data_IF_130673430903
#
_entry.id   IF_130673430903
#
_cell.length_a   1.000
_cell.length_b   1.000
_cell.length_c   1.000
_cell.angle_alpha   90.00
_cell.angle_beta   90.00
_cell.angle_gamma   90.00
#
_symmetry.space_group_name_H-M   'P 1'
#
loop_
_entity.id
_entity.type
_entity.pdbx_description
1 polymer ?
#
# COMPACT_ATOMS: atom_id res chain seq x y z
N UNK A 1 14.53 3.41 -28.02
CA UNK A 1 14.35 3.49 -26.81
C UNK A 1 14.42 2.40 -26.13
N UNK A 2 15.54 2.31 -24.39
CA UNK A 2 15.31 0.80 -23.76
C UNK A 2 14.17 1.21 -23.23
N UNK A 3 13.51 -0.08 -23.20
CA UNK A 3 12.32 -0.82 -22.68
C UNK A 3 12.87 -0.20 -20.93
N UNK A 4 12.64 0.42 -19.93
CA UNK A 4 12.81 0.38 -18.52
C UNK A 4 11.92 -0.93 -17.92
N UNK A 5 12.87 -1.34 -16.77
CA UNK A 5 12.58 -2.33 -15.88
C UNK A 5 13.18 -1.72 -14.46
N UNK A 6 12.37 -2.63 -13.35
CA UNK A 6 12.33 -1.41 -12.31
C UNK A 6 12.30 -2.27 -11.03
N UNK A 7 13.31 -2.62 -10.38
CA UNK A 7 13.45 -3.54 -9.09
C UNK A 7 13.22 -2.74 -7.91
N UNK A 8 11.96 -3.10 -7.38
CA UNK A 8 11.49 -2.64 -6.19
C UNK A 8 11.75 -3.60 -5.14
N UNK A 9 12.49 -3.13 -3.86
CA UNK A 9 12.89 -3.85 -2.58
C UNK A 9 11.81 -3.31 -1.84
N UNK A 10 10.95 -3.84 -1.42
CA UNK A 10 10.00 -3.64 -0.16
C UNK A 10 10.17 -3.19 1.21
N UNK A 11 11.31 -3.51 1.69
CA UNK A 11 11.61 -3.57 3.19
C UNK A 11 13.55 -3.46 3.59
N UNK A 12 13.33 -2.61 4.04
CA UNK A 12 14.81 -2.78 4.57
C UNK A 12 15.24 -3.66 5.04
N UNK A 13 14.52 -4.53 5.60
CA UNK A 13 15.43 -5.79 6.17
C UNK A 13 15.89 -6.91 4.95
N UNK A 14 15.61 -6.77 4.10
CA UNK A 14 15.71 -6.92 2.40
C UNK A 14 17.49 -6.51 2.32
N UNK A 15 17.28 -5.79 2.63
CA UNK A 15 18.62 -4.78 2.74
C UNK A 15 19.52 -5.08 3.75
N UNK A 16 19.30 -5.00 4.85
CA UNK A 16 19.83 -5.84 5.69
C UNK A 16 20.89 -6.64 5.86
N UNK A 17 19.68 -7.98 5.28
CA UNK A 17 20.24 -9.50 5.20
C UNK A 17 21.31 -9.44 3.87
N UNK A 18 20.39 -8.85 2.73
CA UNK A 18 21.72 -8.98 1.12
C UNK A 18 21.92 -7.56 0.53
N UNK A 19 23.00 -7.37 0.53
CA UNK A 19 23.43 -6.17 -0.45
C UNK A 19 22.50 -5.93 -1.42
N UNK A 20 22.88 -4.82 -2.28
CA UNK A 20 21.75 -4.48 -3.42
C UNK A 20 22.02 -5.25 -4.55
N UNK A 21 23.16 -5.45 -4.76
CA UNK A 21 23.99 -6.29 -6.05
C UNK A 21 23.49 -7.90 -6.22
N UNK A 22 22.82 -8.06 -4.60
CA UNK A 22 22.44 -9.47 -4.78
C UNK A 22 20.78 -9.84 -5.23
N UNK A 23 19.88 -8.36 -4.98
CA UNK A 23 18.83 -8.00 -5.23
C UNK A 23 18.71 -7.73 -6.36
N UNK A 24 19.46 -7.30 -7.04
CA UNK A 24 19.41 -6.71 -8.75
C UNK A 24 19.96 -7.94 -9.33
N UNK A 25 20.60 -8.95 -9.09
CA UNK A 25 21.02 -10.19 -9.90
C UNK A 25 20.00 -10.86 -9.58
N UNK A 26 19.20 -11.47 -8.52
CA UNK A 26 17.74 -11.73 -8.17
C UNK A 26 16.95 -11.64 -9.50
N UNK A 27 16.64 -10.07 -9.51
CA UNK A 27 16.17 -9.57 -10.12
C UNK A 27 16.04 -9.78 -11.64
N UNK A 28 17.75 -10.24 -12.16
CA UNK A 28 17.92 -10.14 -13.82
C UNK A 28 18.05 -11.69 -14.06
N UNK A 29 17.74 -12.61 -12.66
CA UNK A 29 17.47 -14.37 -13.14
C UNK A 29 15.96 -14.42 -13.33
N UNK A 30 15.11 -14.01 -12.53
CA UNK A 30 13.58 -13.95 -12.26
C UNK A 30 12.86 -12.76 -14.08
N UNK A 31 13.62 -12.21 -13.77
CA UNK A 31 12.78 -11.13 -14.81
C UNK A 31 13.58 -11.24 -16.35
N UNK A 32 14.86 -12.20 -16.55
CA UNK A 32 15.95 -12.62 -17.56
C UNK A 32 15.97 -11.11 -18.45
N UNK A 33 16.58 -9.88 -17.55
CA UNK A 33 16.68 -8.54 -17.91
C UNK A 33 17.26 -7.98 -16.70
N UNK A 34 18.25 -7.38 -16.98
CA UNK A 34 18.68 -6.52 -16.20
C UNK A 34 17.76 -4.91 -15.73
N UNK A 35 17.45 -4.88 -14.62
CA UNK A 35 17.32 -3.64 -14.14
C UNK A 35 17.54 -1.78 -14.59
N UNK A 36 16.70 -1.53 -15.22
CA UNK A 36 17.43 -0.02 -14.89
C UNK A 36 16.87 1.02 -13.95
N UNK A 37 16.30 0.33 -13.41
CA UNK A 37 15.63 1.22 -11.72
C UNK A 37 15.42 0.70 -10.71
N UNK A 38 15.57 1.41 -9.37
CA UNK A 38 15.69 0.83 -8.57
C UNK A 38 14.59 1.49 -7.62
N UNK A 39 13.60 0.80 -6.91
CA UNK A 39 13.03 1.49 -5.38
C UNK A 39 13.81 1.25 -4.26
N UNK A 40 14.13 1.89 -3.36
CA UNK A 40 14.54 1.40 -1.91
C UNK A 40 13.81 1.71 -1.08
N UNK A 41 13.97 1.24 -0.01
CA UNK A 41 13.08 1.69 1.09
C UNK A 41 13.32 2.89 1.99
N UNK A 42 12.52 3.91 1.79
CA UNK A 42 12.98 4.87 2.78
C UNK A 42 12.62 5.44 3.71
N UNK A 43 10.78 4.97 3.85
CA UNK A 43 10.61 4.82 5.02
C UNK A 43 9.70 3.81 5.65
N UNK A 44 9.86 3.06 5.69
CA UNK A 44 8.68 1.72 6.32
C UNK A 44 7.52 2.09 7.85
N UNK A 45 6.86 0.57 7.60
CA UNK A 45 6.42 0.88 8.98
C UNK A 45 6.88 1.28 10.23
N UNK A 46 8.09 0.98 10.67
CA UNK A 46 9.04 1.57 11.61
C UNK A 46 9.57 2.75 11.80
N UNK A 47 9.14 3.86 10.48
CA UNK A 47 9.93 5.25 10.08
C UNK A 47 11.02 4.92 9.71
N UNK A 48 11.69 6.30 9.35
CA UNK A 48 12.82 6.39 8.42
C UNK A 48 13.85 5.52 8.57
N UNK A 49 14.28 5.12 7.40
CA UNK A 49 15.47 4.45 7.13
C UNK A 49 17.29 5.34 7.05
N UNK A 50 16.68 6.52 7.37
CA UNK A 50 17.75 7.32 7.16
C UNK A 50 17.72 7.84 8.61
N UNK A 51 18.81 9.10 8.67
CA UNK A 51 18.58 10.58 9.45
C UNK A 51 17.60 11.34 9.03
N UNK A 52 16.65 11.31 10.25
CA UNK A 52 15.48 12.39 9.80
C UNK A 52 15.21 12.93 11.18
N UNK A 53 15.30 14.39 10.77
CA UNK A 53 14.89 15.53 11.97
C UNK A 53 13.82 15.35 12.33
N UNK A 54 12.76 14.43 12.22
CA UNK A 54 11.34 13.97 12.19
C UNK A 54 11.42 12.87 13.20
N UNK A 55 11.81 11.80 13.37
CA UNK A 55 11.96 10.83 13.83
C UNK A 55 13.57 9.82 13.72
N UNK A 56 13.74 9.15 14.79
CA UNK A 56 15.29 8.47 14.56
C UNK A 56 14.89 7.18 14.17
N UNK A 57 15.88 6.91 13.36
CA UNK A 57 16.08 5.36 12.91
C UNK A 57 15.84 4.36 13.57
N UNK A 58 14.96 3.30 13.06
CA UNK A 58 14.29 2.31 14.49
C UNK A 58 15.73 1.24 14.86
N UNK A 59 15.43 0.88 15.77
CA UNK A 59 16.38 0.02 16.72
C UNK A 59 17.27 -0.79 16.01
N UNK A 60 16.77 -1.27 14.92
CA UNK A 60 17.02 -2.83 14.36
C UNK A 60 18.43 -1.83 13.27
N UNK A 61 18.43 -0.71 12.82
CA UNK A 61 18.78 0.23 11.58
C UNK A 61 19.88 1.17 12.74
N UNK A 62 19.87 0.87 13.85
CA UNK A 62 20.97 1.96 14.09
C UNK A 62 22.55 1.81 14.10
N UNK A 63 23.29 2.78 13.80
CA UNK A 63 24.79 3.11 13.83
C UNK A 63 25.11 2.81 12.22
N UNK A 64 24.28 2.95 11.25
CA UNK A 64 24.25 3.23 10.17
C UNK A 64 23.11 3.69 8.95
N UNK A 65 23.93 5.08 8.17
CA UNK A 65 23.38 5.52 6.88
C UNK A 65 22.80 4.67 6.37
N UNK A 66 21.94 3.89 6.29
CA UNK A 66 21.25 2.76 5.72
C UNK A 66 20.78 3.44 3.87
N UNK A 67 19.83 4.42 3.97
CA UNK A 67 19.53 4.35 2.59
C UNK A 67 20.43 5.60 1.64
N UNK A 68 21.39 6.23 2.33
CA UNK A 68 22.85 6.92 1.79
C UNK A 68 23.80 5.84 1.30
N UNK A 69 23.96 4.89 2.02
CA UNK A 69 24.59 3.78 1.60
C UNK A 69 23.74 2.87 0.35
N UNK A 70 22.70 2.56 0.43
CA UNK A 70 21.88 2.04 -0.25
C UNK A 70 21.63 2.61 -2.02
N UNK A 71 21.39 3.85 -1.50
CA UNK A 71 21.53 4.64 -3.37
C UNK A 71 22.89 4.90 -3.63
N UNK A 72 23.98 5.11 -3.27
CA UNK A 72 25.23 4.62 -3.85
C UNK A 72 25.62 3.54 -4.23
N UNK A 73 25.46 2.38 -3.64
CA UNK A 73 25.46 0.64 -4.06
C UNK A 73 24.49 0.49 -5.23
N UNK A 74 23.56 1.53 -5.23
CA UNK A 74 22.60 1.24 -6.59
C UNK A 74 23.05 2.21 -7.81
N UNK A 75 23.33 3.36 -7.40
CA UNK A 75 24.14 3.96 -8.85
C UNK A 75 25.19 3.05 -9.26
N UNK A 76 26.23 2.74 -8.15
CA UNK A 76 27.36 1.47 -8.45
C UNK A 76 26.96 0.26 -9.34
N UNK A 77 26.01 0.16 -8.70
CA UNK A 77 25.17 -1.11 -9.67
C UNK A 77 24.22 -1.21 -10.88
N UNK A 78 23.60 -0.33 -10.82
CA UNK A 78 22.51 0.24 -11.74
C UNK A 78 23.99 0.33 -13.37
N UNK A 79 25.01 1.08 -13.23
CA UNK A 79 26.03 2.10 -13.72
C UNK A 79 25.38 3.74 -14.49
N UNK A 80 25.68 3.63 -15.29
CA UNK A 80 25.67 5.02 -15.93
C UNK A 80 24.51 5.19 -16.55
N UNK A 81 23.41 6.04 -16.18
CA UNK A 81 22.14 5.97 -16.62
C UNK A 81 20.81 5.41 -16.07
N UNK A 82 21.59 4.81 -14.76
CA UNK A 82 20.61 3.91 -13.62
C UNK A 82 19.87 4.98 -13.11
N UNK A 83 18.30 4.80 -12.72
CA UNK A 83 17.60 5.75 -11.93
C UNK A 83 17.46 5.18 -10.72
N UNK A 84 17.50 5.76 -9.47
CA UNK A 84 17.04 5.19 -7.97
C UNK A 84 16.07 6.27 -7.97
N UNK A 85 15.03 5.27 -7.49
CA UNK A 85 13.94 5.96 -6.42
C UNK A 85 13.85 5.63 -5.17
N UNK A 86 13.25 6.22 -4.40
CA UNK A 86 12.69 5.46 -2.60
C UNK A 86 11.41 5.72 -2.28
N UNK A 87 10.66 4.71 -1.81
CA UNK A 87 9.43 4.53 -1.22
C UNK A 87 9.62 4.94 -0.07
N UNK A 88 8.26 5.58 -0.14
CA UNK A 88 7.73 6.22 1.61
C UNK A 88 6.50 5.95 1.62
N UNK A 89 6.34 5.02 2.81
CA UNK A 89 5.11 4.08 3.35
C UNK A 89 4.28 4.85 4.01
N UNK A 90 2.77 5.45 3.56
CA UNK A 90 2.17 6.74 4.08
C UNK A 90 1.52 5.73 5.18
N UNK A 91 1.84 5.23 5.93
CA UNK A 91 0.49 4.53 7.59
C UNK A 91 1.17 5.51 8.44
N UNK A 92 2.32 5.50 8.90
CA UNK A 92 2.81 6.41 10.06
C UNK A 92 2.55 5.74 11.10
N UNK A 93 2.14 4.68 12.04
CA UNK A 93 1.98 4.17 12.85
C UNK A 93 3.12 4.38 13.66
N UNK A 94 4.43 4.66 13.48
CA UNK A 94 5.54 4.84 14.09
C UNK A 94 5.55 6.04 15.31
N UNK A 95 4.96 7.27 14.49
CA UNK A 95 4.77 8.41 15.12
C UNK A 95 4.14 8.43 16.40
N UNK A 96 3.44 7.22 16.50
CA UNK A 96 2.39 7.25 17.74
C UNK A 96 2.60 8.68 18.36
N UNK A 97 1.28 9.30 17.92
CA UNK A 97 0.92 10.01 18.23
C UNK A 97 -0.93 10.17 17.84
N UNK A 98 -1.90 9.97 18.69
CA UNK A 98 -3.18 10.07 18.39
C UNK A 98 -3.72 11.51 18.15
N UNK A 99 -3.07 12.43 17.82
CA UNK A 99 -3.67 13.26 17.90
C UNK A 99 -3.56 13.39 16.18
N UNK A 100 -2.99 12.97 15.13
CA UNK A 100 -2.41 12.87 14.09
C UNK A 100 -3.25 11.58 13.45
N UNK A 101 -3.58 10.92 14.30
CA UNK A 101 -4.09 9.84 14.18
C UNK A 101 -5.81 9.31 13.25
N UNK A 102 -5.47 8.56 12.20
CA UNK A 102 -7.13 8.18 11.85
C UNK A 102 -8.13 7.97 12.66
N UNK A 103 -9.82 8.51 12.34
CA UNK A 103 -10.56 8.61 13.30
C UNK A 103 -11.68 8.12 12.36
N UNK A 104 -12.08 6.53 12.81
CA UNK A 104 -13.19 6.00 12.22
C UNK A 104 -14.87 6.90 12.23
N UNK A 105 -15.90 6.77 12.00
CA UNK A 105 -16.76 6.84 12.45
C UNK A 105 -17.42 7.31 13.41
N UNK A 106 -16.87 6.34 14.07
CA UNK A 106 -17.76 6.30 15.81
C UNK A 106 -16.29 7.42 16.51
N UNK A 107 -15.64 8.05 16.02
CA UNK A 107 -14.30 8.93 16.53
C UNK A 107 -13.36 7.69 17.57
N UNK A 108 -13.27 6.69 17.12
CA UNK A 108 -12.40 5.56 17.54
C UNK A 108 -10.70 6.24 16.87
N UNK A 109 -9.90 6.35 17.77
CA UNK A 109 -8.65 6.46 16.90
C UNK A 109 -8.11 4.97 16.41
N UNK A 110 -7.44 5.44 15.27
CA UNK A 110 -7.21 4.19 14.23
C UNK A 110 -5.31 4.30 14.08
N UNK A 111 -5.08 3.20 14.10
CA UNK A 111 -3.26 3.58 14.53
C UNK A 111 -2.30 3.99 13.34
N UNK A 112 -3.07 4.27 12.34
CA UNK A 112 -2.84 4.70 10.76
C UNK A 112 -3.17 6.21 10.82
N UNK A 113 -2.12 7.26 10.52
CA UNK A 113 -2.08 8.79 10.42
C UNK A 113 -3.15 9.14 9.49
N UNK A 114 -3.72 10.40 10.29
CA UNK A 114 -4.58 10.89 8.78
C UNK A 114 -3.48 11.54 7.82
N UNK A 115 -3.46 11.14 6.51
CA UNK A 115 -2.94 12.37 5.65
C UNK A 115 -3.34 13.66 5.83
N UNK A 116 -4.84 13.97 5.87
CA UNK A 116 -5.70 15.01 5.98
C UNK A 116 -4.52 16.16 6.96
N UNK A 117 -4.39 15.54 7.52
CA UNK A 117 -4.57 16.33 9.30
C UNK A 117 -3.04 17.45 8.41
N UNK A 118 -2.96 18.54 8.98
CA UNK A 118 -1.48 19.56 8.51
C UNK A 118 -0.34 19.00 9.41
N UNK A 119 -0.37 18.63 10.53
CA UNK A 119 1.25 17.71 11.14
C UNK A 119 1.52 16.69 10.24
N UNK A 120 0.62 15.88 10.11
CA UNK A 120 1.03 14.41 9.05
C UNK A 120 1.40 14.98 7.98
N UNK A 121 0.47 16.10 7.36
CA UNK A 121 1.60 16.64 6.36
C UNK A 121 2.58 17.51 5.74
N UNK A 122 2.89 18.04 6.83
CA UNK A 122 4.19 18.85 7.36
C UNK A 122 5.24 17.56 7.77
N UNK A 123 4.84 16.59 8.22
CA UNK A 123 5.85 15.70 8.64
C UNK A 123 6.12 14.84 8.06
N UNK A 124 5.45 14.35 6.66
CA UNK A 124 6.05 13.45 5.48
C UNK A 124 6.61 14.20 4.74
N UNK A 125 6.33 15.74 4.30
CA UNK A 125 6.67 16.56 3.62
C UNK A 125 8.43 16.59 4.07
N UNK A 126 8.70 16.91 5.33
CA UNK A 126 9.96 17.13 5.74
C UNK A 126 10.78 16.08 5.64
N UNK A 127 10.47 14.58 5.64
CA UNK A 127 11.09 13.29 5.50
C UNK A 127 11.34 13.32 3.88
N UNK A 128 10.34 13.73 3.15
CA UNK A 128 10.37 13.38 1.58
C UNK A 128 11.66 14.63 1.27
N UNK A 129 11.73 15.83 1.61
CA UNK A 129 12.72 16.55 1.52
C UNK A 129 14.13 16.40 1.93
N UNK A 130 13.81 15.17 2.98
CA UNK A 130 14.68 14.70 3.39
C UNK A 130 15.58 13.55 2.55
N UNK A 131 14.68 12.84 2.15
CA UNK A 131 14.93 11.58 1.16
C UNK A 131 15.61 12.48 -0.17
N UNK A 132 14.99 13.53 -0.78
CA UNK A 132 15.07 14.27 -1.95
C UNK A 132 16.91 14.63 -1.82
N UNK A 133 17.14 15.17 -0.77
CA UNK A 133 18.32 15.48 -0.18
C UNK A 133 19.62 14.46 -0.28
N UNK A 134 19.50 12.96 -0.05
CA UNK A 134 20.28 11.79 -0.43
C UNK A 134 20.23 11.56 -1.92
N UNK A 135 19.92 12.74 -3.06
CA UNK A 135 20.21 12.50 -4.51
C UNK A 135 19.49 11.06 -4.64
N UNK A 136 18.04 11.07 -4.54
CA UNK A 136 17.17 10.17 -5.43
C UNK A 136 16.93 10.74 -6.55
N UNK A 137 16.82 9.74 -7.73
CA UNK A 137 16.22 10.52 -9.12
C UNK A 137 14.42 10.80 -9.03
N UNK A 138 14.29 10.15 -8.09
CA UNK A 138 12.30 10.00 -7.21
C UNK A 138 11.92 9.35 -6.59
N UNK A 139 10.47 10.12 -6.28
CA UNK A 139 10.06 9.62 -5.42
C UNK A 139 8.81 8.74 -5.11
N UNK A 140 8.29 7.39 -4.31
CA UNK A 140 7.46 6.34 -4.79
C UNK A 140 6.08 6.74 -3.44
N UNK A 141 5.37 7.54 -3.45
CA UNK A 141 4.60 6.87 -2.30
C UNK A 141 3.40 5.82 -2.38
N UNK A 142 4.12 4.78 -1.55
CA UNK A 142 2.42 4.18 -1.05
C UNK A 142 1.23 4.66 -0.19
N UNK A 143 -0.02 4.23 -0.96
CA UNK A 143 -0.95 4.61 -0.26
C UNK A 143 -1.53 3.57 0.06
N UNK A 144 -1.11 2.60 -0.24
CA UNK A 144 -2.05 1.32 0.27
C UNK A 144 -2.72 1.18 1.80
N UNK A 145 -2.16 1.41 2.28
CA UNK A 145 -2.93 1.97 3.76
C UNK A 145 -3.20 3.28 4.37
N UNK A 146 -2.96 3.99 3.33
CA UNK A 146 -3.12 5.11 3.58
C UNK A 146 -4.93 5.23 4.27
N UNK A 147 -5.82 4.55 3.68
CA UNK A 147 -7.12 4.89 4.76
C UNK A 147 -7.63 3.20 4.66
N UNK A 148 -7.19 2.44 5.40
CA UNK A 148 -7.45 1.10 4.94
C UNK A 148 -8.90 0.61 5.44
N UNK A 149 -9.79 0.66 4.74
CA UNK A 149 -11.43 -0.35 5.61
C UNK A 149 -11.16 -1.32 5.77
N UNK A 150 -11.30 -1.57 7.82
CA UNK A 150 -11.40 -2.82 7.92
C UNK A 150 -12.57 -3.10 8.46
N UNK A 151 -13.07 -4.73 8.42
CA UNK A 151 -14.17 -5.18 9.67
C UNK A 151 -12.98 -5.21 10.40
N UNK A 152 -11.88 -4.60 11.35
CA UNK A 152 -11.31 -4.41 12.20
C UNK A 152 -12.31 -5.92 13.11
N UNK A 153 -11.74 -6.42 14.04
CA UNK A 153 -12.63 -7.21 15.08
C UNK A 153 -12.39 -6.46 16.18
N UNK A 154 -11.31 -5.55 16.23
CA UNK A 154 -11.14 -4.76 17.40
C UNK A 154 -12.29 -3.27 17.70
N UNK A 155 -13.68 -3.40 16.42
CA UNK A 155 -14.96 -2.30 16.44
C UNK A 155 -16.07 -3.25 16.13
N UNK A 156 -17.26 -3.54 16.79
CA UNK A 156 -18.30 -4.07 16.37
C UNK A 156 -19.04 -3.00 15.23
N UNK A 157 -18.51 -3.65 13.81
CA UNK A 157 -19.37 -3.06 12.85
C UNK A 157 -18.78 -2.82 11.47
N UNK A 158 -18.97 -1.93 10.17
CA UNK A 158 -18.31 -1.21 9.13
C UNK A 158 -17.38 -0.55 9.61
N UNK A 159 -16.16 -0.33 9.75
CA UNK A 159 -15.54 0.78 9.90
C UNK A 159 -15.10 1.64 8.60
N UNK A 160 -15.66 2.58 8.54
CA UNK A 160 -15.04 3.45 7.59
C UNK A 160 -14.13 4.69 7.68
N UNK A 161 -12.76 4.27 7.19
CA UNK A 161 -11.78 5.58 7.80
C UNK A 161 -11.51 6.67 7.68
N UNK A 162 -11.36 7.51 8.69
CA UNK A 162 -10.75 8.75 8.58
C UNK A 162 -12.15 9.97 8.81
N UNK A 163 -13.18 10.11 9.79
CA UNK A 163 -13.70 11.26 10.13
C UNK A 163 -13.54 12.32 11.13
N UNK A 164 -12.01 12.46 10.60
CA UNK A 164 -11.49 13.42 11.96
C UNK A 164 -11.87 14.81 11.35
N UNK A 165 -11.72 16.10 11.82
CA UNK A 165 -12.85 17.73 11.32
C UNK A 165 -12.17 17.84 10.22
N UNK A 166 -10.86 17.82 9.74
CA UNK A 166 -10.05 17.91 8.94
C UNK A 166 -10.39 17.06 7.27
N UNK A 167 -10.78 15.98 7.60
CA UNK A 167 -11.57 15.40 6.11
C UNK A 167 -13.05 15.82 5.96
N UNK A 168 -13.55 15.98 7.32
CA UNK A 168 -14.90 16.23 7.17
C UNK A 168 -15.11 17.96 6.21
N UNK A 169 -14.41 18.26 6.86
CA UNK A 169 -14.31 20.04 6.24
C UNK A 169 -13.59 19.57 4.75
N UNK A 170 -12.64 18.72 4.82
CA UNK A 170 -12.42 18.53 3.11
C UNK A 170 -13.46 18.05 2.41
N UNK A 171 -14.51 16.99 2.83
CA UNK A 171 -15.53 16.36 2.46
C UNK A 171 -16.19 17.87 1.93
N UNK A 172 -16.87 18.33 2.89
CA UNK A 172 -17.38 19.59 2.89
C UNK A 172 -16.88 20.63 1.58
N UNK A 173 -15.67 20.47 1.46
CA UNK A 173 -15.40 21.44 -0.14
C UNK A 173 -15.73 20.53 -1.37
N UNK A 174 -15.68 19.39 -1.37
CA UNK A 174 -15.88 18.69 -2.15
C UNK A 174 -17.74 18.24 -2.65
N UNK A 175 -18.40 19.17 -1.54
CA UNK A 175 -20.00 19.28 -1.64
C UNK A 175 -20.70 18.01 -0.98
N UNK A 176 -19.93 17.44 0.03
CA UNK A 176 -20.61 16.45 0.64
C UNK A 176 -20.57 16.80 2.01
N UNK A 177 -22.03 17.26 2.58
CA UNK A 177 -21.86 17.66 3.31
C UNK A 177 -23.05 16.83 4.53
N UNK A 178 -22.85 15.29 4.80
CA UNK A 178 -23.74 14.46 5.48
C UNK A 178 -22.61 14.46 6.69
N UNK A 179 -23.45 14.35 8.00
CA UNK A 179 -22.99 14.19 9.08
C UNK A 179 -22.59 13.00 9.85
N UNK A 180 -21.42 12.54 10.53
CA UNK A 180 -21.00 11.83 10.73
C UNK A 180 -22.11 11.10 11.27
N UNK A 181 -22.90 11.06 11.79
CA UNK A 181 -24.16 9.98 12.41
C UNK A 181 -24.57 9.11 11.10
N UNK A 182 -24.69 9.93 9.61
CA UNK A 182 -25.37 9.21 8.59
C UNK A 182 -24.47 7.65 8.22
N UNK A 183 -23.23 7.78 8.82
CA UNK A 183 -22.14 6.15 8.58
C UNK A 183 -22.16 5.60 9.78
N UNK A 184 -23.08 5.45 10.90
CA UNK A 184 -23.25 4.56 11.80
C UNK A 184 -24.43 3.85 11.95
N UNK A 185 -24.82 2.42 12.24
CA UNK A 185 -26.05 2.10 12.66
C UNK A 185 -26.36 1.03 11.05
N UNK A 186 -27.42 0.92 11.34
CA UNK A 186 -28.61 -0.41 10.39
C UNK A 186 -29.04 0.58 9.19
N UNK A 187 -29.14 1.80 9.10
CA UNK A 187 -29.64 3.06 8.50
C UNK A 187 -28.60 3.69 7.43
N UNK A 188 -27.25 3.02 7.94
CA UNK A 188 -26.12 3.78 7.25
C UNK A 188 -25.99 3.24 5.57
N UNK A 189 -25.85 4.31 5.07
CA UNK A 189 -25.88 4.14 3.44
C UNK A 189 -24.74 3.14 2.72
N UNK A 190 -23.57 3.01 3.71
CA UNK A 190 -22.47 2.66 2.98
C UNK A 190 -22.68 1.35 3.49
N UNK A 191 -23.68 0.82 4.02
CA UNK A 191 -23.76 -0.92 3.75
C UNK A 191 -24.26 -1.36 2.37
N UNK A 192 -24.71 -0.60 1.14
CA UNK A 192 -24.11 -0.72 0.09
C UNK A 192 -23.34 -1.26 -0.88
N UNK A 193 -22.11 -1.08 -0.20
CA UNK A 193 -21.09 -1.26 -0.63
C UNK A 193 -19.87 -1.95 0.40
N UNK A 194 -20.16 -2.30 1.68
CA UNK A 194 -19.52 -2.56 2.83
C UNK A 194 -20.54 -3.34 3.70
N UNK A 195 -20.21 -4.47 4.17
CA UNK A 195 -20.73 -5.83 4.88
C UNK A 195 -19.99 -6.99 5.57
N UNK A 196 -20.28 -6.98 6.70
CA UNK A 196 -19.70 -7.35 8.13
C UNK A 196 -19.82 -9.31 7.36
N UNK A 197 -18.50 -10.04 7.51
CA UNK A 197 -18.63 -11.41 7.36
C UNK A 197 -18.07 -11.78 8.53
N UNK A 198 -17.26 -12.73 8.66
CA UNK A 198 -16.89 -13.94 9.76
C UNK A 198 -15.70 -13.82 9.73
N UNK A 199 -15.01 -13.30 8.83
CA UNK A 199 -13.24 -12.93 8.76
C UNK A 199 -13.37 -11.65 8.80
N UNK A 200 -14.15 -10.70 8.64
CA UNK A 200 -13.84 -8.90 8.24
C UNK A 200 -14.89 -8.48 8.06
N UNK A 201 -14.28 -7.39 6.96
CA UNK A 201 -15.74 -6.97 5.77
C UNK A 201 -15.56 -7.13 4.20
N UNK A 202 -16.85 -7.51 4.39
CA UNK A 202 -16.66 -7.64 2.60
C UNK A 202 -17.13 -6.78 1.73
N UNK A 203 -16.50 -6.44 0.72
CA UNK A 203 -16.91 -4.81 -0.25
C UNK A 203 -16.84 -5.53 -1.60
N UNK A 204 -17.72 -4.04 -2.01
CA UNK A 204 -18.11 -4.05 -3.46
C UNK A 204 -16.83 -2.66 -3.78
N UNK A 205 -16.02 -3.34 -4.44
CA UNK A 205 -15.44 -1.86 -5.27
C UNK A 205 -15.74 -1.56 -6.41
N UNK A 206 -17.03 -0.78 -6.52
CA UNK A 206 -17.08 0.30 -7.85
C UNK A 206 -16.06 0.36 -9.00
N UNK A 207 -16.72 0.13 -9.55
CA UNK A 207 -16.01 0.82 -11.27
C UNK A 207 -16.31 2.13 -11.04
N UNK A 208 -15.42 2.66 -11.71
CA UNK A 208 -15.35 4.17 -12.03
C UNK A 208 -16.15 5.03 -12.38
N UNK A 209 -16.84 4.56 -13.59
CA UNK A 209 -17.62 4.51 -14.54
C UNK A 209 -18.83 4.88 -13.75
N UNK A 210 -19.44 3.60 -12.69
CA UNK A 210 -20.50 3.59 -11.71
C UNK A 210 -20.34 4.82 -10.76
N UNK A 211 -19.37 5.23 -10.65
CA UNK A 211 -19.20 6.31 -9.32
C UNK A 211 -19.35 7.86 -10.18
N UNK A 212 -19.02 7.71 -11.65
CA UNK A 212 -18.95 8.79 -12.31
C UNK A 212 -20.03 9.17 -12.72
N UNK A 213 -21.21 8.30 -13.65
CA UNK A 213 -22.31 7.90 -14.06
C UNK A 213 -23.56 7.84 -13.00
N UNK A 214 -22.90 8.20 -11.80
CA UNK A 214 -24.19 7.60 -10.77
C UNK A 214 -24.92 6.38 -11.03
N UNK A 215 -24.53 5.20 -11.69
CA UNK A 215 -25.11 4.03 -11.73
C UNK A 215 -25.84 3.40 -10.51
N UNK A 216 -26.91 3.83 -10.04
CA UNK A 216 -27.28 3.29 -8.63
C UNK A 216 -28.07 2.32 -9.10
N UNK A 217 -28.30 2.05 -10.25
CA UNK A 217 -29.19 0.84 -10.26
C UNK A 217 -28.29 -0.63 -10.41
N UNK A 218 -26.79 -0.40 -11.46
CA UNK A 218 -26.10 -1.41 -11.15
C UNK A 218 -25.69 -1.33 -9.70
N UNK A 219 -25.34 -0.15 -8.35
CA UNK A 219 -24.81 -0.54 -6.73
C UNK A 219 -25.72 -1.36 -6.36
N UNK A 220 -27.08 -1.02 -6.77
CA UNK A 220 -27.92 -1.59 -5.97
C UNK A 220 -28.44 -3.05 -6.18
N UNK A 221 -28.93 -3.49 -8.09
CA UNK A 221 -28.48 -4.84 -8.13
C UNK A 221 -27.20 -5.56 -7.71
N UNK A 222 -26.09 -4.66 -7.54
CA UNK A 222 -25.15 -5.96 -7.22
C UNK A 222 -25.36 -6.07 -5.50
N UNK A 223 -25.78 -5.02 -5.06
CA UNK A 223 -25.62 -5.47 -3.44
C UNK A 223 -26.70 -6.15 -2.87
N UNK A 224 -28.07 -6.17 -3.74
CA UNK A 224 -28.96 -7.24 -3.50
C UNK A 224 -28.39 -8.77 -3.81
N UNK A 225 -27.75 -8.91 -4.87
CA UNK A 225 -27.28 -9.69 -5.45
C UNK A 225 -26.18 -10.64 -4.39
N UNK A 226 -25.05 -10.02 -4.11
CA UNK A 226 -24.58 -10.09 -3.15
C UNK A 226 -24.95 -10.59 -1.71
N UNK A 227 -25.98 -10.00 -1.65
CA UNK A 227 -26.45 -9.76 0.36
C UNK A 227 -25.91 -8.84 0.91
N UNK A 228 -25.72 -7.91 0.45
CA UNK A 228 -24.95 -6.50 1.33
C UNK A 228 -26.69 -5.64 1.72
N UNK A 229 -27.40 -5.58 1.08
CA UNK A 229 -28.75 -5.63 1.89
C UNK A 229 -29.72 -6.22 1.70
N UNK A 230 -31.10 -6.00 2.01
CA UNK A 230 -32.29 -7.01 1.56
C UNK A 230 -33.34 -5.88 1.19
N UNK A 231 -34.63 -6.46 0.85
CA UNK A 231 -36.08 -5.54 0.20
C UNK A 231 -35.68 -5.06 -1.26
N UNK A 232 -36.71 -4.44 -1.31
CA UNK A 232 -37.11 -3.51 -2.50
C UNK A 232 -35.84 -2.83 -3.37
N UNK A 233 -35.69 -2.89 -4.60
CA UNK A 233 -34.12 -1.96 -4.96
C UNK A 233 -34.80 -0.16 -4.81
N UNK A 234 -35.84 0.11 -4.79
CA UNK A 234 -36.81 1.51 -5.15
C UNK A 234 -36.52 1.94 -3.67
N UNK A 235 -36.24 1.22 -2.66
CA UNK A 235 -36.37 1.58 -0.86
C UNK A 235 -35.10 2.10 -0.86
N UNK A 236 -34.02 1.32 -2.06
CA UNK A 236 -32.37 2.05 -1.60
C UNK A 236 -31.71 2.88 -2.30
N UNK A 237 -32.49 3.74 -3.96
CA UNK A 237 -31.56 4.52 -4.95
C UNK A 237 -31.73 6.14 -3.69
N UNK A 238 -32.35 6.59 -2.47
CA UNK A 238 -31.66 7.81 -2.18
C UNK A 238 -30.22 7.14 -1.46
N UNK A 239 -29.89 6.27 -0.80
CA UNK A 239 -28.71 5.49 -0.55
C UNK A 239 -27.84 5.40 -1.18
N UNK A 240 -28.06 4.90 -2.64
CA UNK A 240 -26.92 4.66 -3.97
C UNK A 240 -26.57 5.98 -3.96
N UNK A 241 -27.46 6.83 -4.67
CA UNK A 241 -27.18 8.09 -4.42
C UNK A 241 -26.18 8.81 -3.29
N UNK A 242 -26.36 9.08 -2.41
CA UNK A 242 -25.40 9.37 -1.32
C UNK A 242 -24.00 8.75 -1.00
N UNK A 243 -23.92 7.47 -1.13
CA UNK A 243 -22.79 6.54 -1.75
C UNK A 243 -21.89 6.98 -2.33
N UNK A 244 -22.58 7.05 -3.72
CA UNK A 244 -21.67 7.51 -4.87
C UNK A 244 -21.12 9.16 -4.76
N UNK A 245 -22.12 9.74 -3.65
CA UNK A 245 -21.45 11.33 -3.57
C UNK A 245 -20.34 11.20 -2.39
N UNK A 246 -20.46 10.53 -1.87
CA UNK A 246 -19.19 10.02 -1.11
C UNK A 246 -18.25 9.62 -1.68
N UNK A 247 -18.24 8.58 -2.26
CA UNK A 247 -17.32 8.01 -2.93
C UNK A 247 -16.31 8.59 -3.80
N UNK A 248 -17.06 9.94 -4.96
CA UNK A 248 -16.69 10.47 -4.94
C UNK A 248 -15.73 11.84 -4.53
N UNK A 249 -16.46 12.27 -3.50
CA UNK A 249 -15.77 13.50 -2.59
C UNK A 249 -14.54 12.84 -1.76
N UNK A 250 -15.03 11.53 -1.70
CA UNK A 250 -13.15 11.13 -0.92
C UNK A 250 -12.10 11.01 -1.64
N UNK A 251 -12.56 9.96 -2.75
CA UNK A 251 -10.90 10.05 -3.61
C UNK A 251 -10.71 11.47 -4.24
N UNK A 252 -11.50 12.33 -4.59
CA UNK A 252 -10.81 13.53 -4.65
C UNK A 252 -10.27 14.31 -3.55
N UNK A 253 -10.34 13.86 -1.98
CA UNK A 253 -10.35 14.86 -1.19
C UNK A 253 -8.73 14.07 -0.93
N UNK A 254 -8.59 12.26 -1.20
CA UNK A 254 -7.64 11.44 -0.94
C UNK A 254 -6.32 12.09 -2.00
N UNK A 255 -6.72 12.19 -3.18
CA UNK A 255 -5.88 12.50 -4.40
C UNK A 255 -5.43 14.01 -3.81
N UNK A 256 -6.31 14.93 -3.79
CA UNK A 256 -5.66 16.07 -3.06
C UNK A 256 -5.06 16.23 -1.73
N UNK A 257 -4.98 15.28 -1.02
CA UNK A 257 -4.05 14.57 0.24
C UNK A 257 -2.56 14.52 -0.46
N UNK A 258 -2.58 13.39 -1.43
CA UNK A 258 -1.55 12.80 -2.33
C UNK A 258 -0.56 13.65 -2.96
N UNK A 259 -1.36 14.53 -3.41
CA UNK A 259 -0.62 15.52 -4.09
C UNK A 259 0.02 16.62 -3.49
N UNK A 260 -0.43 17.30 -2.25
CA UNK A 260 0.15 17.45 -1.19
C UNK A 260 1.23 17.69 -0.66
N UNK A 261 1.01 16.20 -0.15
CA UNK A 261 2.63 15.15 -0.02
C UNK A 261 3.58 15.23 -0.74
N UNK A 262 3.64 15.01 -2.07
CA UNK A 262 4.12 15.22 -2.88
C UNK A 262 4.78 16.76 -3.34
N UNK A 263 4.57 18.01 -2.68
CA UNK A 263 4.77 18.83 -3.18
C UNK A 263 6.62 19.70 -2.85
N UNK A 264 6.84 19.23 -2.09
CA UNK A 264 8.50 18.89 -2.11
C UNK A 264 9.36 18.61 -3.59
N UNK A 265 8.85 17.60 -3.98
CA UNK A 265 9.20 17.16 -5.24
C UNK A 265 8.88 17.83 -6.47
N UNK A 266 7.94 18.63 -6.48
CA UNK A 266 7.53 19.69 -7.50
C UNK A 266 8.75 20.76 -7.24
N UNK A 267 8.72 21.21 -6.26
CA UNK A 267 9.72 22.87 -6.00
C UNK A 267 11.20 22.04 -6.16
N UNK A 268 11.54 20.91 -6.12
CA UNK A 268 12.94 20.68 -6.53
C UNK A 268 13.05 19.48 -7.97
N UNK A 269 11.64 19.58 -8.81
CA UNK A 269 11.66 18.95 -9.80
C UNK A 269 11.77 17.20 -9.88
N UNK A 270 11.76 17.29 -9.14
CA UNK A 270 11.95 15.23 -8.94
C UNK A 270 11.09 14.28 -8.97
N UNK A 271 11.00 13.32 -9.98
CA UNK A 271 9.92 12.66 -10.82
C UNK A 271 9.11 11.77 -9.33
N UNK A 272 7.73 12.27 -9.61
CA UNK A 272 7.13 11.30 -8.59
C UNK A 272 6.10 9.88 -8.98
N UNK A 273 6.10 9.52 -8.56
CA UNK A 273 5.49 8.15 -8.48
C UNK A 273 3.96 7.48 -7.16
N UNK A 274 3.08 6.76 -7.32
CA UNK A 274 2.23 6.74 -6.54
C UNK A 274 1.41 4.99 -6.75
N UNK A 275 2.18 4.17 -5.56
CA UNK A 275 1.57 2.91 -5.41
C UNK A 275 0.33 2.80 -4.76
N UNK A 276 -0.51 2.75 -6.02
CA UNK A 276 -1.92 2.30 -5.89
C UNK A 276 -2.75 0.99 -5.82
N UNK A 277 -3.87 0.78 -5.41
CA UNK A 277 -5.10 -0.84 -5.44
C UNK A 277 -5.30 -0.57 -6.81
N UNK A 278 -6.08 -1.51 -7.02
CA UNK A 278 -7.09 -1.31 -8.25
C UNK A 278 -7.06 -0.58 -9.16
N UNK A 279 -7.20 -0.53 -10.38
CA UNK A 279 -7.93 1.08 -10.93
C UNK A 279 -9.05 1.26 -10.47
N UNK A 280 -9.96 0.51 -9.91
CA UNK A 280 -11.42 0.75 -9.29
C UNK A 280 -11.15 1.71 -8.26
N UNK A 281 -12.21 1.52 -7.44
CA UNK A 281 -12.26 2.48 -6.38
C UNK A 281 -11.82 1.78 -5.09
N UNK A 282 -10.84 1.83 -4.87
CA UNK A 282 -10.04 0.71 -3.76
C UNK A 282 -10.59 1.32 -2.65
N UNK A 283 -11.35 0.57 -1.52
CA UNK A 283 -11.74 1.01 -0.28
C UNK A 283 -10.61 1.32 0.79
N UNK A 284 -9.47 0.34 0.34
CA UNK A 284 -8.16 0.49 1.31
C UNK A 284 -7.86 1.56 1.62
N UNK A 285 -7.56 2.31 0.33
CA UNK A 285 -6.67 3.72 -0.10
C UNK A 285 -8.11 4.75 -0.28
N UNK A 286 -9.23 4.84 -1.28
CA UNK A 286 -10.01 5.68 -1.00
C UNK A 286 -9.88 6.69 -2.30
N UNK A 287 -8.84 5.93 -3.25
CA UNK A 287 -8.74 6.88 -4.33
C UNK A 287 -8.62 5.58 -5.66
N UNK A 288 -8.74 6.51 -6.78
CA UNK A 288 -9.13 5.64 -7.97
C UNK A 288 -8.05 6.70 -9.35
N UNK A 289 -7.90 5.81 -9.87
CA UNK A 289 -6.74 6.28 -11.18
C UNK A 289 -7.41 7.48 -12.08
N UNK A 290 -8.73 7.93 -12.14
CA UNK A 290 -8.39 9.75 -12.95
C UNK A 290 -9.10 10.35 -11.39
N UNK A 291 -9.37 10.35 -10.56
CA UNK A 291 -9.38 11.11 -9.24
C UNK A 291 -7.24 11.60 -9.49
N UNK A 292 -6.59 10.62 -8.86
CA UNK A 292 -5.25 10.78 -8.85
C UNK A 292 -5.23 11.92 -10.26
N UNK A 293 -5.17 11.54 -11.14
CA UNK A 293 -4.96 12.47 -12.57
C UNK A 293 -5.88 13.43 -12.61
N UNK A 294 -6.61 13.49 -12.48
CA UNK A 294 -7.56 14.88 -12.32
C UNK A 294 -6.35 16.27 -11.19
N UNK A 295 -6.70 15.39 -10.14
CA UNK A 295 -5.56 15.70 -9.12
C UNK A 295 -4.06 16.44 -9.75
N UNK A 296 -3.69 15.72 -10.89
CA UNK A 296 -2.30 15.58 -10.60
C UNK A 296 -1.34 15.19 -9.83
N UNK A 297 -1.61 14.07 -8.72
CA UNK A 297 -1.31 14.20 -7.53
C UNK A 297 0.45 13.55 -7.99
N UNK A 298 0.92 13.11 -8.75
CA UNK A 298 2.22 12.45 -9.54
C UNK A 298 2.16 12.45 -10.86
N UNK A 299 3.70 11.87 -11.12
CA UNK A 299 4.12 11.77 -12.34
C UNK A 299 3.49 10.72 -13.53
N UNK A 300 3.54 9.34 -12.53
CA UNK A 300 3.32 7.92 -12.90
C UNK A 300 2.49 7.68 -11.65
N UNK A 301 1.28 6.59 -12.10
CA UNK A 301 0.87 5.98 -11.14
C UNK A 301 0.84 4.00 -11.84
N UNK A 302 1.38 3.75 -10.28
CA UNK A 302 1.69 2.12 -10.40
C UNK A 302 0.30 1.37 -9.47
N UNK A 303 -0.06 0.42 -10.71
CA UNK A 303 -1.00 0.00 -10.76
C UNK A 303 -0.84 -1.68 -10.65
N UNK A 304 -1.19 -2.56 -9.97
CA UNK A 304 -1.73 -3.98 -10.17
C UNK A 304 -2.49 -4.58 -11.25
N UNK A 305 -3.25 -3.99 -11.56
CA UNK A 305 -4.18 -4.21 -12.99
C UNK A 305 -4.09 -3.41 -13.85
N UNK A 306 -3.61 -3.83 -15.31
CA UNK A 306 -3.65 -2.88 -16.57
C UNK A 306 -4.82 -2.50 -16.23
N UNK A 307 -5.16 -0.58 -16.77
CA UNK A 307 -6.19 -0.09 -16.89
C UNK A 307 -6.92 -0.56 -17.90
N UNK A 308 -8.49 -0.83 -18.23
CA UNK A 308 -9.44 -0.74 -19.55
C UNK A 308 -8.71 -0.01 -20.53
N UNK A 309 -8.37 -0.33 -21.69
CA UNK A 309 -7.88 1.04 -22.54
C UNK A 309 -9.03 1.94 -23.10
N UNK A 310 -10.09 0.84 -23.27
CA UNK A 310 -11.54 1.16 -23.51
C UNK A 310 -12.47 2.37 -23.21
N UNK A 311 -12.00 2.14 -21.71
CA UNK A 311 -12.35 3.20 -21.10
C UNK A 311 -11.66 4.24 -20.64
N UNK A 312 -10.53 4.69 -21.38
CA UNK A 312 -9.23 5.56 -20.45
C UNK A 312 -9.01 7.09 -21.20
N UNK A 313 -10.06 8.08 -21.07
CA UNK A 313 -9.56 8.89 -21.62
C UNK A 313 -8.82 9.94 -21.39
N UNK A 314 -7.74 9.87 -21.51
CA UNK A 314 -6.34 10.39 -21.03
C UNK A 314 -5.16 9.61 -21.37
N UNK A 315 -4.32 10.13 -21.81
CA UNK A 315 -2.70 9.66 -21.57
C UNK A 315 -1.76 9.57 -20.33
N UNK A 316 -2.65 8.61 -19.44
CA UNK A 316 -2.35 8.55 -18.40
C UNK A 316 -0.87 7.85 -18.68
N UNK A 317 -0.23 8.20 -17.72
CA UNK A 317 1.33 7.46 -17.21
C UNK A 317 1.00 6.42 -16.62
N UNK A 318 0.23 5.41 -16.68
CA UNK A 318 -0.12 4.13 -15.84
C UNK A 318 1.36 3.38 -16.08
N UNK A 319 1.90 2.69 -14.87
CA UNK A 319 2.96 1.53 -15.07
C UNK A 319 2.56 -0.31 -14.33
N UNK A 320 2.38 -0.53 -15.09
CA UNK A 320 1.61 -2.26 -14.06
C UNK A 320 2.80 -2.33 -13.27
N UNK A 321 2.38 -2.58 -12.01
CA UNK A 321 2.92 -2.87 -11.03
C UNK A 321 2.62 -3.83 -10.47
N UNK A 322 3.69 -5.19 -10.21
CA UNK A 322 2.75 -6.61 -10.35
C UNK A 322 2.51 -7.00 -8.30
N UNK A 323 2.24 -5.58 -7.92
CA UNK A 323 2.25 -5.32 -6.41
C UNK A 323 1.09 -4.68 -5.87
N UNK A 324 0.17 -6.08 -6.36
CA UNK A 324 -1.41 -5.56 -5.64
C UNK A 324 -1.86 -7.00 -5.06
N UNK A 325 -2.03 -6.56 -3.97
CA UNK A 325 -2.74 -7.78 -2.35
C UNK A 325 -1.43 -8.74 -2.65
N UNK A 326 -0.50 -9.10 -3.06
CA UNK A 326 0.51 -9.66 -3.27
C UNK A 326 1.52 -9.23 -2.63
N UNK A 327 1.98 -7.63 -2.72
CA UNK A 327 2.50 -6.39 -2.19
C UNK A 327 1.99 -6.86 -0.54
N UNK A 328 0.61 -6.43 -0.24
CA UNK A 328 -0.03 -6.83 1.33
C UNK A 328 0.19 -7.86 1.84
N UNK A 329 0.32 -8.93 1.47
CA UNK A 329 0.80 -10.08 2.42
C UNK A 329 2.55 -10.06 2.43
N UNK A 330 2.95 -9.06 1.10
CA UNK A 330 4.65 -9.15 1.72
C UNK A 330 4.92 -8.11 2.73
N UNK A 331 4.09 -6.90 2.61
CA UNK A 331 3.65 -5.85 3.26
C UNK A 331 3.64 -6.20 4.82
N UNK A 332 2.47 -6.58 5.09
CA UNK A 332 1.78 -7.43 6.28
C UNK A 332 3.34 -8.64 6.81
N UNK A 333 3.63 -9.14 5.80
CA UNK A 333 4.63 -10.05 6.34
C UNK A 333 6.02 -9.75 6.99
N UNK A 334 6.40 -8.32 6.25
CA UNK A 334 7.59 -7.97 6.62
C UNK A 334 7.01 -6.87 7.72
N UNK A 335 6.01 -6.31 8.01
CA UNK A 335 5.23 -5.06 9.23
C UNK A 335 5.73 -6.37 10.36
N UNK A 336 4.97 -7.71 10.36
CA UNK A 336 5.04 -8.80 10.95
C UNK A 336 6.47 -8.88 11.75
N UNK A 337 7.59 -9.05 10.34
CA UNK A 337 8.73 -9.25 10.97
C UNK A 337 9.71 -7.98 12.08
N UNK A 338 9.61 -6.97 11.08
CA UNK A 338 10.07 -6.00 11.64
C UNK A 338 9.39 -5.35 12.99
N UNK A 339 8.35 -5.32 13.28
CA UNK A 339 7.90 -5.34 14.61
C UNK A 339 7.76 -6.71 15.58
N UNK A 340 8.97 -7.69 15.49
CA UNK A 340 8.68 -9.13 16.29
C UNK A 340 8.73 -8.45 17.78
N UNK A 341 9.91 -7.90 17.64
CA UNK A 341 10.00 -7.84 19.29
C UNK A 341 9.00 -6.84 20.33
N UNK A 342 7.96 -6.12 19.76
CA UNK A 342 6.63 -5.40 20.09
C UNK A 342 5.36 -6.91 19.76
N UNK A 343 6.06 -7.55 18.94
CA UNK A 343 4.13 -8.31 18.73
C UNK A 343 4.67 -9.72 19.57
N UNK A 344 5.98 -10.04 19.70
CA UNK A 344 6.20 -11.13 20.81
C UNK A 344 6.02 -10.90 22.16
N UNK A 345 6.02 -9.53 22.50
CA UNK A 345 6.01 -9.22 24.11
C UNK A 345 4.46 -9.33 24.10
N UNK A 346 3.58 -8.95 23.18
CA UNK A 346 2.24 -8.49 23.04
C UNK A 346 1.24 -9.81 23.02
N UNK A 347 1.97 -10.59 21.95
CA UNK A 347 0.60 -11.54 21.30
C UNK A 347 1.33 -13.18 22.19
N UNK A 348 2.88 -13.44 22.36
CA UNK A 348 3.55 -14.60 22.32
C UNK A 348 3.90 -15.18 21.07
N UNK A 349 5.52 -15.71 21.38
CA UNK A 349 5.84 -16.42 20.66
C UNK A 349 5.02 -17.42 19.98
N UNK A 350 4.15 -17.96 20.46
CA UNK A 350 3.31 -19.04 19.05
C UNK A 350 2.49 -18.37 18.57
N UNK A 351 1.79 -17.53 19.17
CA UNK A 351 1.27 -16.73 18.46
C UNK A 351 1.34 -16.04 17.45
N UNK A 352 2.78 -15.24 17.69
CA UNK A 352 3.50 -14.46 16.74
C UNK A 352 4.05 -15.16 15.50
N UNK A 353 4.33 -17.13 15.70
CA UNK A 353 4.76 -17.95 14.24
C UNK A 353 3.14 -18.60 13.93
N UNK A 354 2.35 -18.63 14.37
CA UNK A 354 1.13 -18.51 13.90
C UNK A 354 0.73 -17.56 12.84
N UNK A 355 0.86 -16.79 13.26
CA UNK A 355 0.68 -15.25 12.25
C UNK A 355 1.15 -15.45 11.21
N UNK A 356 2.93 -15.07 11.42
CA UNK A 356 3.95 -15.32 10.71
C UNK A 356 3.69 -16.32 9.40
N UNK A 357 3.69 -17.42 9.83
CA UNK A 357 3.51 -18.85 9.15
C UNK A 357 1.92 -18.14 8.33
N UNK A 358 0.65 -18.19 8.75
CA UNK A 358 -0.13 -17.60 7.49
C UNK A 358 0.01 -16.55 7.05
N UNK A 359 0.92 -15.49 6.76
CA UNK A 359 1.15 -14.46 6.32
C UNK A 359 1.76 -15.01 4.93
N UNK A 360 3.01 -15.69 6.02
CA UNK A 360 3.73 -17.08 4.59
C UNK A 360 2.89 -17.49 3.53
N UNK A 361 1.99 -18.33 4.13
CA UNK A 361 1.44 -19.44 3.10
C UNK A 361 0.35 -18.44 2.28
N UNK A 362 0.21 -17.34 2.43
CA UNK A 362 -1.05 -16.24 1.84
C UNK A 362 0.03 -15.64 0.73
N UNK A 363 1.35 -15.59 1.13
CA UNK A 363 2.38 -15.07 -0.01
C UNK A 363 2.83 -16.73 -1.11
N UNK A 364 2.47 -17.40 -0.47
CA UNK A 364 2.25 -18.82 -1.37
C UNK A 364 0.97 -19.38 -2.43
N UNK A 365 0.24 -18.50 -2.23
CA UNK A 365 -0.71 -18.40 -2.95
C UNK A 365 -0.64 -17.88 -3.92
N UNK A 366 0.48 -16.98 -4.18
CA UNK A 366 0.81 -16.14 -5.02
C UNK A 366 1.22 -17.13 -6.19
N UNK A 367 0.60 -17.65 -7.35
CA UNK A 367 1.11 -18.37 -8.38
C UNK A 367 1.48 -17.68 -9.42
N UNK A 368 2.05 -16.37 -9.67
CA UNK A 368 2.77 -16.05 -10.78
C UNK A 368 3.80 -16.76 -11.19
N UNK A 369 3.33 -17.27 -12.20
CA UNK A 369 4.46 -18.19 -13.25
C UNK A 369 4.99 -16.90 -14.12
N UNK A 370 6.62 -17.52 -14.24
CA UNK A 370 7.36 -16.58 -15.19
C UNK A 370 6.97 -16.04 -16.46
N UNK A 371 5.94 -17.08 -17.11
CA UNK A 371 5.46 -15.96 -18.03
C UNK A 371 3.54 -15.14 -18.11
N UNK A 372 3.26 -15.44 -17.01
CA UNK A 372 1.77 -14.38 -16.68
C UNK A 372 2.54 -12.82 -16.21
N UNK A 373 3.66 -13.00 -15.64
CA UNK A 373 4.38 -11.29 -15.65
C UNK A 373 4.87 -11.29 -16.94
N UNK A 374 4.70 -11.38 -18.06
CA UNK A 374 5.40 -11.41 -19.28
C UNK A 374 4.50 -10.27 -20.25
N UNK A 375 3.02 -10.98 -20.12
CA UNK A 375 1.81 -10.90 -21.16
C UNK A 375 1.12 -9.74 -20.22
N UNK A 376 1.85 -8.44 -20.75
CA UNK A 376 0.96 -7.23 -20.26
C UNK A 376 1.66 -5.90 -21.34
N UNK A 377 2.11 -6.63 -22.82
CA UNK A 377 2.30 -5.50 -23.51
C UNK A 377 1.17 -4.62 -24.20
N UNK A 378 1.00 -3.77 -23.23
CA UNK A 378 0.08 -2.93 -23.32
C UNK A 378 0.34 -1.56 -24.31
N UNK A 379 1.33 -0.97 -23.60
CA UNK A 379 2.06 0.22 -24.16
C UNK A 379 3.45 -0.28 -24.60
N UNK A 380 3.51 0.69 -25.80
CA UNK A 380 4.95 0.13 -26.74
C UNK A 380 6.03 0.70 -26.06
N UNK A 381 5.88 0.84 -24.53
CA UNK A 381 7.05 2.20 -24.52
C UNK A 381 7.44 1.52 -22.76
N UNK A 382 6.22 0.87 -22.23
CA UNK A 382 6.84 0.12 -21.13
C UNK A 382 6.66 -1.01 -20.34
N UNK A 383 7.53 -2.33 -20.62
CA UNK A 383 7.48 -3.68 -20.38
C UNK A 383 8.26 -3.48 -18.47
N UNK A 384 7.59 -3.50 -17.50
CA UNK A 384 8.33 -3.38 -16.55
C UNK A 384 7.51 -4.16 -15.36
N UNK A 385 8.48 -5.07 -14.54
CA UNK A 385 7.97 -5.78 -13.34
C UNK A 385 8.28 -5.19 -12.39
N UNK A 386 7.74 -5.37 -11.22
CA UNK A 386 7.92 -4.36 -9.57
C UNK A 386 7.73 -5.04 -8.99
N UNK A 387 9.01 -5.73 -7.69
CA UNK A 387 8.72 -6.52 -6.47
C UNK A 387 9.83 -7.89 -6.47
N UNK A 388 11.10 -7.98 -6.27
CA UNK A 388 12.09 -9.06 -6.25
C UNK A 388 10.96 -10.34 -5.06
N UNK A 389 10.57 -11.45 -6.72
CA UNK A 389 10.05 -12.66 -6.01
C UNK A 389 10.95 -13.31 -4.94
N UNK A 390 10.87 -13.36 -3.53
CA UNK A 390 11.27 -14.29 -2.91
C UNK A 390 11.26 -15.88 -3.02
N UNK A 391 12.40 -16.57 -3.17
CA UNK A 391 11.99 -17.48 -3.09
C UNK A 391 12.12 -18.66 -2.12
N UNK A 392 11.79 -19.63 -2.21
CA UNK A 392 11.34 -20.80 -0.94
C UNK A 392 12.89 -20.07 0.12
N UNK A 393 14.16 -20.43 0.20
CA UNK A 393 15.39 -20.66 0.16
C UNK A 393 15.49 -18.84 1.08
N UNK A 394 15.22 -17.89 0.30
CA UNK A 394 15.59 -16.81 0.67
C UNK A 394 14.59 -16.40 1.99
N UNK A 395 13.10 -16.86 2.08
CA UNK A 395 12.31 -17.35 2.68
C UNK A 395 12.93 -17.60 4.09
N UNK A 396 13.03 -18.73 3.85
CA UNK A 396 13.84 -19.44 5.08
C UNK A 396 14.77 -18.91 5.76
N UNK A 397 16.06 -18.57 5.12
CA UNK A 397 16.97 -17.35 5.88
C UNK A 397 16.95 -16.49 6.39
N UNK A 398 15.95 -15.74 5.77
CA UNK A 398 15.05 -14.48 6.28
C UNK A 398 14.10 -14.79 7.78
N UNK A 399 13.52 -15.59 7.63
CA UNK A 399 13.04 -15.99 9.14
C UNK A 399 13.97 -16.39 10.14
N UNK A 400 14.81 -17.69 9.38
CA UNK A 400 15.60 -17.99 9.82
C UNK A 400 16.78 -17.24 11.01
N UNK A 401 17.20 -16.31 10.23
CA UNK A 401 17.96 -15.41 10.76
C UNK A 401 17.29 -14.15 11.58
N UNK A 402 16.70 -14.11 11.06
CA UNK A 402 15.54 -13.08 12.08
C UNK A 402 15.54 -13.37 13.44
N UNK A 403 14.58 -14.78 13.23
CA UNK A 403 14.56 -15.54 14.12
C UNK A 403 15.64 -15.52 15.68
N UNK A 404 16.81 -15.86 14.96
CA UNK A 404 17.87 -16.42 15.50
C UNK A 404 18.32 -14.60 16.37
N UNK A 405 18.78 -13.74 15.62
CA UNK A 405 19.08 -12.62 16.25
C UNK A 405 18.15 -11.97 16.80
N UNK A 406 17.56 -12.23 17.14
CA UNK A 406 16.26 -11.58 18.05
C UNK A 406 15.56 -12.53 19.35
N UNK A 407 16.18 -13.91 19.44
CA UNK A 407 15.72 -14.69 20.74
C UNK A 407 16.59 -15.19 21.12
N UNK A 408 17.79 -15.00 20.49
CA UNK A 408 19.08 -16.21 20.41
C UNK A 408 18.50 -17.67 20.82
N UNK A 409 17.79 -17.90 20.04
CA UNK A 409 17.21 -19.20 20.24
C UNK A 409 17.08 -19.56 18.33
N UNK A 410 17.87 -21.08 18.19
CA UNK A 410 17.04 -21.14 16.53
C UNK A 410 15.76 -21.75 16.72
N UNK A 411 15.23 -21.58 15.68
CA UNK A 411 13.93 -21.88 15.57
C UNK A 411 13.47 -23.21 15.52
N UNK A 412 12.82 -23.87 16.02
CA UNK A 412 13.13 -25.85 16.04
C UNK A 412 13.07 -26.36 14.61
N UNK A 413 13.76 -27.22 14.29
CA UNK A 413 14.18 -27.50 12.98
C UNK A 413 12.23 -28.23 12.86
N UNK A 414 11.64 -28.34 13.45
CA UNK A 414 10.15 -28.49 13.49
C UNK A 414 8.92 -27.85 12.62
N UNK A 415 9.40 -26.37 13.43
CA UNK A 415 9.45 -24.99 12.91
C UNK A 415 9.54 -24.48 11.42
N UNK A 416 11.11 -24.98 11.24
CA UNK A 416 10.99 -24.49 9.96
C UNK A 416 10.64 -25.84 8.91
N UNK A 417 10.71 -26.81 8.82
CA UNK A 417 9.61 -27.55 8.57
C UNK A 417 8.40 -27.20 8.13
N UNK A 418 7.87 -26.87 8.93
CA UNK A 418 6.28 -26.39 8.12
C UNK A 418 6.70 -25.20 7.15
N UNK A 419 7.50 -24.40 6.84
CA UNK A 419 7.80 -23.35 5.72
C UNK A 419 8.29 -24.14 5.00
N UNK A 420 8.44 -25.57 5.19
CA UNK A 420 8.90 -26.56 3.86
C UNK A 420 7.58 -26.64 3.44
N UNK A 421 7.51 -26.31 1.52
CA UNK A 421 6.77 -27.03 0.98
C UNK A 421 6.08 -28.04 1.03
N UNK A 422 5.16 -29.01 1.12
CA UNK A 422 4.72 -29.79 0.91
C UNK A 422 4.63 -29.77 -0.60
N UNK A 423 5.35 -29.91 -2.18
CA UNK A 423 5.04 -30.33 -3.36
C UNK A 423 3.45 -30.52 -3.11
N UNK A 424 2.68 -29.80 -4.59
CA UNK A 424 1.32 -30.16 -5.06
C UNK A 424 1.53 -31.65 -5.40
N UNK A 425 0.78 -32.48 -5.29
CA UNK A 425 0.71 -33.73 -6.17
C UNK A 425 0.62 -33.36 -7.27
N UNK A 426 1.79 -33.92 -8.35
CA UNK A 426 1.64 -33.41 -10.06
C UNK A 426 0.61 -33.54 -10.54
#
# INVERSE_FOLDING_TARGET
MTTRAICHIPSGEMLRLQPVSHWLGRFSEFARRSATEIVLPAVGFQGPLFQSEVHSVPAAYRGTNHLTKWVRDSRESLGEGGVVWANVIIDGEFLRNELIWQRNQYGAPLAQVCIQHPVAQATFRKMISEVIALGVDGIVVDVTDAYPNSGSADYSGISAHCFCDYCMDALALKGFHEPKRAFIGDDSFIRLGLRLDDDGAAHIDPPQSWIDERDTDSLIAYALARRFVTGEPAAHQADALRMYSYLAARVAVTAEAVRSLLLPCREENIRTAVVMGTAACDWSQMVTLPAMDTAKAADEYWLPDAPDRDHSPGEWRAVQFLAGRSTYYFNLFFQRVEDVQDRMSTLGVDTFIRRLEAASKRLQANRLSSGAAFTASLLNQFEGFVGIPLGRQDRLELVGRLTREMTDVAPHHEALTRFRNTEPPH
#
